data_IF_743043135173
#
_entry.id   IF_743043135173
#
_cell.length_a   1.000
_cell.length_b   1.000
_cell.length_c   1.000
_cell.angle_alpha   90.00
_cell.angle_beta   90.00
_cell.angle_gamma   90.00
#
_symmetry.space_group_name_H-M   'P 1'
#
loop_
_entity.id
_entity.type
_entity.pdbx_description
1 polymer ?
#
# COMPACT_ATOMS: atom_id res chain seq x y z
N UNK A 1 3.65 -1.81 8.76
CA UNK A 1 4.60 -1.27 10.06
C UNK A 1 5.65 -2.10 10.44
N UNK A 2 7.08 -1.64 10.74
CA UNK A 2 8.08 -2.07 10.24
C UNK A 2 8.63 -2.71 11.77
N UNK A 3 7.96 -2.34 12.88
CA UNK A 3 8.11 -2.83 14.18
C UNK A 3 7.47 -4.27 14.28
N UNK A 4 7.25 -5.00 13.20
CA UNK A 4 6.87 -6.12 13.33
C UNK A 4 8.13 -7.53 13.25
N UNK A 5 8.38 -8.10 14.14
CA UNK A 5 9.69 -8.79 14.17
C UNK A 5 9.63 -10.30 13.97
N UNK A 6 8.55 -10.73 13.65
CA UNK A 6 8.00 -12.27 13.06
C UNK A 6 6.77 -12.12 12.28
N UNK A 7 6.84 -12.13 11.09
CA UNK A 7 5.59 -12.51 9.95
C UNK A 7 4.37 -13.51 10.69
N UNK A 8 4.80 -14.36 11.31
CA UNK A 8 3.68 -15.34 11.63
C UNK A 8 3.65 -15.16 13.27
N UNK A 9 4.01 -14.13 14.08
CA UNK A 9 3.47 -13.60 15.48
C UNK A 9 2.89 -12.09 15.15
N UNK A 10 1.63 -11.65 15.32
CA UNK A 10 1.49 -10.40 15.40
C UNK A 10 1.33 -9.72 16.19
N UNK A 11 2.33 -10.55 17.61
CA UNK A 11 2.21 -9.48 18.93
C UNK A 11 3.75 -9.48 18.89
N UNK A 12 4.78 -10.04 18.16
CA UNK A 12 6.23 -9.92 18.02
C UNK A 12 6.18 -8.57 17.18
N UNK A 13 7.06 -7.72 19.00
CA UNK A 13 7.49 -6.42 18.47
C UNK A 13 8.62 -5.66 18.06
N UNK A 14 9.79 -5.09 17.94
CA UNK A 14 10.73 -4.10 17.76
C UNK A 14 10.32 -3.04 18.32
N UNK A 15 10.18 -2.89 20.02
CA UNK A 15 9.86 -1.65 20.45
C UNK A 15 10.48 -0.12 20.11
N UNK A 16 11.80 -0.47 19.90
CA UNK A 16 12.51 1.30 19.16
C UNK A 16 11.52 1.28 17.53
N UNK A 17 10.68 0.57 17.42
CA UNK A 17 10.14 0.84 15.34
C UNK A 17 8.81 1.01 15.68
N UNK A 18 8.32 0.55 16.89
CA UNK A 18 6.70 0.72 17.13
C UNK A 18 6.33 2.18 17.13
N UNK A 19 5.17 2.57 15.54
CA UNK A 19 4.57 3.83 15.94
C UNK A 19 3.85 3.83 17.19
N UNK A 20 3.97 2.58 17.81
CA UNK A 20 2.59 2.44 18.72
C UNK A 20 2.96 2.54 20.22
N UNK A 21 4.34 3.08 20.68
CA UNK A 21 5.61 2.61 21.27
C UNK A 21 5.13 4.24 21.71
N UNK A 22 5.03 4.97 23.13
CA UNK A 22 5.06 6.32 24.00
C UNK A 22 6.41 6.46 23.72
N UNK A 23 7.49 6.06 23.91
CA UNK A 23 8.66 6.62 23.99
C UNK A 23 9.18 7.10 22.39
N UNK A 24 8.30 6.38 21.30
CA UNK A 24 8.71 7.14 19.84
C UNK A 24 7.84 8.17 20.13
N UNK A 25 7.09 8.61 20.67
CA UNK A 25 6.10 10.05 20.39
C UNK A 25 4.32 9.60 20.21
N UNK A 26 4.30 7.71 20.63
CA UNK A 26 2.67 7.97 20.33
C UNK A 26 1.91 8.43 21.90
N UNK A 27 0.26 9.04 21.34
CA UNK A 27 -0.25 8.78 21.97
C UNK A 27 -1.39 8.32 21.91
N UNK A 28 -2.21 7.61 23.18
CA UNK A 28 -4.10 7.16 23.10
C UNK A 28 -4.74 8.00 21.56
N UNK A 29 -5.04 7.46 20.95
CA UNK A 29 -6.22 8.13 20.44
C UNK A 29 -7.99 8.35 21.98
N UNK A 30 -8.35 9.77 21.31
CA UNK A 30 -7.50 10.95 20.17
C UNK A 30 -6.23 11.59 19.99
N UNK A 31 -5.76 11.72 21.13
CA UNK A 31 -4.39 12.44 21.14
C UNK A 31 -3.39 12.74 19.87
N UNK A 32 -3.08 13.53 19.22
CA UNK A 32 -2.35 13.83 18.29
C UNK A 32 -1.08 13.16 18.48
N UNK A 33 -0.29 12.59 18.17
CA UNK A 33 1.46 12.50 18.30
C UNK A 33 1.95 13.15 17.52
N UNK A 34 3.56 12.89 17.79
CA UNK A 34 4.72 13.98 17.35
C UNK A 34 5.53 12.69 17.23
N UNK A 35 6.47 12.79 16.25
CA UNK A 35 7.58 11.72 15.54
C UNK A 35 8.84 12.40 15.63
N UNK A 36 9.49 12.27 16.61
CA UNK A 36 10.98 12.87 16.11
C UNK A 36 11.44 12.32 14.44
N UNK A 37 11.99 13.43 14.03
CA UNK A 37 12.62 13.12 12.58
C UNK A 37 13.31 12.12 11.97
N UNK A 38 14.39 11.85 13.05
CA UNK A 38 15.21 11.25 12.83
C UNK A 38 14.87 9.49 13.07
N UNK A 39 13.77 9.58 14.20
CA UNK A 39 12.93 8.25 14.13
C UNK A 39 12.25 8.09 12.82
N UNK A 40 11.63 8.97 12.45
CA UNK A 40 10.71 8.68 11.12
C UNK A 40 11.97 8.24 9.89
N UNK A 41 13.21 8.59 9.76
CA UNK A 41 13.59 8.09 8.99
C UNK A 41 14.29 6.69 9.07
N UNK A 42 14.57 6.17 10.43
CA UNK A 42 15.05 5.16 10.60
C UNK A 42 13.56 3.94 10.40
N UNK A 43 12.43 4.59 11.21
CA UNK A 43 10.97 3.75 10.21
C UNK A 43 11.35 3.72 9.22
N UNK A 44 10.91 4.86 8.24
CA UNK A 44 10.93 4.51 6.97
C UNK A 44 11.65 3.36 6.40
N UNK A 45 13.32 3.55 6.72
CA UNK A 45 14.22 2.68 6.28
C UNK A 45 13.75 1.37 6.51
N UNK A 46 13.20 0.92 7.91
CA UNK A 46 12.66 -0.04 8.34
C UNK A 46 11.52 -0.81 7.34
N UNK A 47 10.57 0.23 7.33
CA UNK A 47 9.51 -0.13 6.58
C UNK A 47 10.06 -0.67 4.93
N UNK A 48 10.93 -0.39 4.26
CA UNK A 48 11.44 -0.78 3.09
C UNK A 48 12.13 -1.98 3.32
N UNK A 49 12.77 -2.52 4.24
CA UNK A 49 13.62 -3.24 4.75
C UNK A 49 12.36 -4.34 5.01
N UNK A 50 11.02 -4.30 5.75
CA UNK A 50 10.34 -5.42 5.58
C UNK A 50 9.42 -5.56 4.57
N UNK A 51 9.37 -4.91 3.65
CA UNK A 51 8.65 -5.14 2.15
C UNK A 51 9.61 -5.94 1.76
N UNK A 52 11.17 -5.59 1.74
CA UNK A 52 11.56 -7.22 0.94
C UNK A 52 12.09 -7.82 1.58
N UNK A 53 11.65 -8.31 2.85
CA UNK A 53 11.59 -9.59 3.47
C UNK A 53 10.56 -10.08 2.99
N UNK A 54 9.24 -9.63 2.99
CA UNK A 54 8.24 -10.18 2.43
C UNK A 54 7.97 -10.48 1.08
N UNK A 55 8.85 -9.70 0.20
CA UNK A 55 8.67 -10.08 -0.84
C UNK A 55 9.87 -11.20 -1.41
N UNK A 56 11.13 -11.22 -0.53
CA UNK A 56 11.58 -12.60 -0.66
C UNK A 56 10.66 -14.15 -0.25
N UNK A 57 10.13 -14.03 0.91
CA UNK A 57 9.10 -14.95 1.01
C UNK A 57 7.62 -14.91 0.08
N UNK A 58 7.38 -14.19 -0.88
CA UNK A 58 6.54 -13.95 -2.13
C UNK A 58 7.24 -14.95 -2.78
N UNK A 59 8.37 -14.39 -3.26
CA UNK A 59 9.39 -15.02 -4.25
C UNK A 59 9.55 -16.58 -4.59
N UNK A 60 10.03 -16.84 -3.14
CA UNK A 60 10.71 -17.91 -2.87
C UNK A 60 9.25 -19.14 -2.95
N UNK A 61 8.40 -18.83 -2.53
CA UNK A 61 7.28 -19.54 -2.97
C UNK A 61 6.54 -19.82 -3.67
N UNK A 62 6.81 -18.55 -5.29
CA UNK A 62 6.67 -18.74 -6.35
C UNK A 62 7.60 -19.38 -7.37
N UNK A 63 9.01 -19.34 -6.57
CA UNK A 63 10.27 -20.44 -7.63
C UNK A 63 9.81 -21.71 -7.19
N UNK A 64 9.10 -22.10 -5.56
CA UNK A 64 9.38 -23.86 -5.15
C UNK A 64 7.69 -24.40 -6.21
N UNK A 65 6.77 -23.32 -6.65
CA UNK A 65 5.85 -23.79 -7.08
C UNK A 65 6.14 -23.76 -8.74
N UNK A 66 6.97 -22.89 -9.51
CA UNK A 66 7.20 -23.15 -10.39
C UNK A 66 8.86 -24.73 -10.69
N UNK A 67 9.40 -24.77 -9.90
CA UNK A 67 10.56 -25.68 -9.76
C UNK A 67 9.73 -27.13 -9.74
N UNK A 68 8.42 -27.06 -8.75
CA UNK A 68 7.71 -28.33 -8.45
C UNK A 68 7.01 -28.82 -10.12
N UNK A 69 6.75 -27.69 -10.57
CA UNK A 69 5.67 -28.24 -12.07
C UNK A 69 6.95 -28.36 -12.89
N UNK A 70 7.96 -27.88 -13.26
CA UNK A 70 9.42 -28.62 -13.82
C UNK A 70 9.77 -29.88 -13.08
N UNK A 71 9.67 -30.50 -12.07
CA UNK A 71 9.79 -31.62 -11.63
C UNK A 71 8.94 -32.61 -11.90
N UNK A 72 7.56 -32.10 -11.78
CA UNK A 72 6.43 -32.57 -12.52
C UNK A 72 6.51 -33.19 -13.86
N UNK A 73 6.91 -32.75 -14.42
CA UNK A 73 7.28 -32.91 -15.98
C UNK A 73 7.78 -34.20 -16.38
N UNK A 74 9.03 -34.49 -15.39
CA UNK A 74 10.05 -35.48 -15.29
C UNK A 74 9.61 -36.67 -14.86
N UNK A 75 8.21 -36.71 -13.82
CA UNK A 75 8.06 -37.83 -14.00
C UNK A 75 7.26 -38.46 -14.19
N UNK A 76 7.36 -39.92 -14.25
CA UNK A 76 6.38 -41.09 -14.63
C UNK A 76 5.10 -41.22 -13.47
N UNK A 77 3.96 -40.54 -14.04
CA UNK A 77 2.86 -40.22 -13.41
C UNK A 77 2.25 -42.05 -13.00
N UNK A 78 2.33 -43.12 -13.80
CA UNK A 78 2.25 -44.60 -14.03
C UNK A 78 3.21 -45.08 -12.53
N UNK A 79 4.41 -45.08 -12.95
CA UNK A 79 5.68 -45.69 -12.87
C UNK A 79 6.11 -45.12 -11.00
N UNK A 80 5.90 -43.94 -10.88
CA UNK A 80 5.88 -43.49 -9.40
C UNK A 80 5.09 -42.07 -9.01
N UNK A 81 3.57 -42.82 -8.57
CA UNK A 81 2.77 -42.41 -8.66
C UNK A 81 2.58 -41.13 -7.18
N UNK A 82 3.65 -41.95 -6.32
CA UNK A 82 3.77 -40.91 -5.13
C UNK A 82 4.63 -39.87 -4.93
N UNK A 83 5.61 -39.77 -5.76
CA UNK A 83 6.57 -38.78 -6.09
C UNK A 83 5.73 -37.67 -7.31
N UNK A 84 4.97 -38.23 -7.94
CA UNK A 84 4.59 -37.13 -9.05
C UNK A 84 3.36 -36.70 -8.42
N UNK A 85 2.60 -37.24 -7.34
CA UNK A 85 1.64 -36.80 -6.53
C UNK A 85 1.86 -35.69 -5.52
N UNK A 86 3.44 -36.04 -5.22
CA UNK A 86 4.18 -34.99 -4.04
C UNK A 86 4.68 -33.16 -5.07
N UNK A 87 5.10 -33.40 -5.86
CA UNK A 87 5.20 -32.72 -6.43
C UNK A 87 3.70 -31.42 -7.35
N UNK A 88 2.91 -32.74 -7.40
CA UNK A 88 1.70 -32.34 -8.15
C UNK A 88 1.15 -31.26 -7.30
N UNK A 89 1.61 -31.35 -6.35
CA UNK A 89 0.87 -30.71 -4.82
C UNK A 89 1.72 -29.38 -4.47
N UNK A 90 2.89 -29.51 -4.53
CA UNK A 90 3.46 -28.31 -4.18
C UNK A 90 3.61 -27.52 -6.00
N UNK A 91 3.88 -27.88 -6.99
CA UNK A 91 3.07 -26.98 -8.32
C UNK A 91 2.00 -26.60 -8.51
N UNK A 92 0.92 -26.66 -7.68
CA UNK A 92 -0.92 -26.08 -7.72
C UNK A 92 -0.65 -25.28 -6.35
N UNK A 93 0.00 -25.72 -5.42
CA UNK A 93 -0.45 -24.47 -4.41
C UNK A 93 0.00 -23.27 -4.44
N UNK A 94 -0.37 -22.57 -3.97
CA UNK A 94 -0.62 -21.23 -4.00
C UNK A 94 -0.71 -21.10 -2.46
N UNK A 95 0.34 -19.82 -2.06
CA UNK A 95 1.02 -19.73 -1.34
C UNK A 95 -0.27 -18.15 -0.28
N UNK A 96 -0.82 -17.94 0.50
CA UNK A 96 -1.12 -17.22 0.90
C UNK A 96 -0.60 -16.65 2.12
N UNK A 97 -0.01 -14.99 1.76
CA UNK A 97 0.34 -14.61 3.06
C UNK A 97 -0.61 -13.62 3.68
N UNK A 98 -0.04 -13.87 4.80
CA UNK A 98 -0.78 -12.88 6.40
C UNK A 98 -0.27 -11.34 6.23
N UNK A 99 -0.20 -10.72 6.11
CA UNK A 99 1.18 -9.29 6.75
C UNK A 99 -0.12 -8.20 7.68
N UNK A 100 0.72 -8.36 8.51
CA UNK A 100 -0.15 -7.83 9.92
C UNK A 100 0.57 -6.43 10.17
N UNK A 101 -0.43 -5.18 10.32
CA UNK A 101 0.12 -3.75 10.54
C UNK A 101 0.25 -2.98 9.32
N UNK A 102 -1.17 -3.18 8.53
CA UNK A 102 -0.43 -2.72 7.00
C UNK A 102 -1.07 -1.17 7.14
N UNK A 103 -1.79 -0.57 7.96
CA UNK A 103 -1.70 1.04 8.51
C UNK A 103 -0.62 1.64 8.84
N UNK A 104 0.38 1.32 8.56
CA UNK A 104 1.82 1.57 8.82
C UNK A 104 2.56 3.42 8.41
N UNK A 105 1.43 4.56 8.53
CA UNK A 105 2.36 5.84 8.09
C UNK A 105 1.86 6.38 8.98
N UNK A 106 2.93 6.99 10.10
CA UNK A 106 2.66 7.68 11.04
C UNK A 106 1.93 8.92 10.85
N UNK A 107 2.18 9.50 9.36
CA UNK A 107 1.11 10.54 9.65
C UNK A 107 -0.36 10.54 9.39
N UNK A 108 -1.04 9.31 9.90
CA UNK A 108 -2.48 9.35 10.37
C UNK A 108 -2.55 10.07 11.12
N UNK A 109 -1.24 9.83 12.80
CA UNK A 109 -1.72 10.33 13.93
C UNK A 109 -0.98 11.85 14.11
N UNK A 110 0.13 11.77 13.39
CA UNK A 110 1.01 12.68 13.13
C UNK A 110 0.79 13.77 12.00
N UNK A 111 -0.05 15.20 12.40
CA UNK A 111 -0.54 15.74 11.19
C UNK A 111 0.56 16.40 10.87
N UNK A 112 1.58 16.94 11.39
CA UNK A 112 2.65 17.94 11.28
C UNK A 112 3.08 16.87 9.77
N UNK A 113 3.32 16.04 9.70
CA UNK A 113 4.21 15.30 8.56
C UNK A 113 3.15 15.23 7.48
N UNK A 114 3.66 15.69 6.12
CA UNK A 114 2.71 16.59 4.95
C UNK A 114 1.86 17.14 5.18
N UNK A 115 1.59 18.23 6.26
CA UNK A 115 0.64 19.06 6.85
C UNK A 115 -0.78 19.38 5.77
N UNK A 116 -1.74 19.05 6.01
CA UNK A 116 -2.86 18.91 4.72
C UNK A 116 -3.71 19.63 5.49
N UNK A 117 -5.47 19.33 4.69
CA UNK A 117 -6.20 19.42 5.19
C UNK A 117 -7.10 18.15 5.86
N UNK A 118 -6.53 17.03 6.24
CA UNK A 118 -7.07 15.73 6.37
C UNK A 118 -7.18 16.06 7.62
N UNK A 119 -8.13 15.32 8.37
CA UNK A 119 -8.57 14.36 9.46
C UNK A 119 -7.40 13.85 10.06
N UNK A 120 -7.23 13.69 11.65
CA UNK A 120 -6.18 12.78 12.16
C UNK A 120 -6.74 11.64 11.66
N UNK A 121 -6.41 9.67 11.59
CA UNK A 121 -6.60 8.72 11.49
C UNK A 121 -6.44 8.20 10.35
N UNK A 122 -7.30 6.85 9.94
CA UNK A 122 -7.14 6.32 8.64
C UNK A 122 -8.64 5.96 8.17
N UNK A 123 -8.70 6.40 6.55
CA UNK A 123 -10.07 5.86 6.41
C UNK A 123 -10.83 4.46 6.65
N UNK A 124 -9.94 3.01 6.65
CA UNK A 124 -10.31 1.95 6.48
C UNK A 124 -10.65 1.73 8.06
N UNK A 125 -11.70 0.85 7.66
CA UNK A 125 -12.53 0.49 9.00
C UNK A 125 -12.68 0.90 10.69
N UNK A 126 -11.69 1.42 10.97
CA UNK A 126 -11.73 2.37 12.01
C UNK A 126 -11.06 3.51 11.87
N UNK A 127 -10.99 4.93 12.37
CA UNK A 127 -10.00 6.10 12.44
C UNK A 127 -8.63 5.72 13.31
N UNK A 128 -8.60 4.97 14.08
CA UNK A 128 -7.53 4.83 15.23
C UNK A 128 -6.89 3.89 13.88
N UNK A 129 -6.03 4.27 13.38
CA UNK A 129 -4.85 2.75 12.56
C UNK A 129 -4.52 1.78 13.74
N UNK A 130 -4.37 2.16 15.22
CA UNK A 130 -4.29 0.82 16.01
C UNK A 130 -4.81 0.12 16.22
N UNK A 131 -6.43 0.26 16.04
CA UNK A 131 -7.80 -0.64 16.27
C UNK A 131 -7.89 -0.98 14.87
N UNK A 132 -7.53 -0.50 13.35
CA UNK A 132 -7.51 -0.98 12.38
C UNK A 132 -6.25 -2.34 11.78
N UNK A 133 -5.05 -1.66 12.91
CA UNK A 133 -3.98 -2.79 12.92
C UNK A 133 -4.22 -4.19 13.49
N UNK A 134 -5.17 -3.87 14.51
CA UNK A 134 -5.15 -5.32 15.11
C UNK A 134 -6.60 -6.10 15.36
N UNK A 135 -7.17 -5.03 14.75
CA UNK A 135 -8.81 -5.37 14.21
C UNK A 135 -9.04 -5.91 13.29
N UNK A 136 -10.10 -6.70 12.59
CA UNK A 136 -10.74 -7.21 11.76
C UNK A 136 -10.83 -6.54 10.39
N UNK A 137 -10.98 -5.21 10.33
CA UNK A 137 -11.02 -3.81 9.50
C UNK A 137 -9.55 -3.36 8.81
N UNK A 138 -8.33 -4.21 8.56
CA UNK A 138 -7.01 -3.97 8.08
C UNK A 138 -7.03 -4.14 6.95
N UNK A 139 -6.49 -3.44 5.56
CA UNK A 139 -6.29 -3.10 4.26
C UNK A 139 -5.36 -4.54 3.95
N UNK A 140 -5.41 -4.72 2.71
CA UNK A 140 -3.71 -5.51 2.48
C UNK A 140 -3.87 -6.84 3.44
N UNK A 141 -4.48 -7.59 4.26
CA UNK A 141 -4.14 -8.28 5.35
C UNK A 141 -3.69 -9.57 4.50
N UNK A 142 -4.30 -10.49 3.75
CA UNK A 142 -4.33 -11.73 3.43
C UNK A 142 -4.44 -11.54 1.65
N UNK A 143 -3.30 -12.37 1.35
CA UNK A 143 -3.79 -12.23 -0.07
C UNK A 143 -2.65 -13.24 -0.82
N UNK A 144 -2.54 -13.74 -1.94
CA UNK A 144 -1.58 -14.57 -2.68
C UNK A 144 0.34 -14.08 -3.12
N UNK A 145 1.32 -14.53 -2.68
CA UNK A 145 2.23 -14.27 -3.32
C UNK A 145 1.99 -13.64 -4.09
N UNK A 146 1.76 -13.72 -5.13
CA UNK A 146 1.84 -12.67 -6.60
C UNK A 146 1.04 -11.89 -6.36
N UNK A 147 -0.09 -11.41 -5.52
CA UNK A 147 -1.06 -10.33 -5.53
C UNK A 147 0.03 -9.36 -4.69
N UNK A 148 0.71 -9.66 -3.83
CA UNK A 148 1.66 -8.90 -3.05
C UNK A 148 2.65 -8.26 -4.06
N UNK A 149 3.16 -9.09 -4.72
CA UNK A 149 4.43 -8.70 -5.45
C UNK A 149 3.73 -7.47 -6.46
N UNK A 150 2.57 -7.93 -7.10
CA UNK A 150 2.13 -7.16 -8.66
C UNK A 150 1.73 -5.89 -7.73
N UNK A 151 1.27 -6.07 -6.29
CA UNK A 151 0.27 -4.85 -6.21
C UNK A 151 -0.09 -4.29 -5.12
N UNK A 152 1.20 -4.76 -3.75
CA UNK A 152 1.15 -4.17 -2.98
C UNK A 152 2.55 -4.00 -2.38
N UNK A 153 3.58 -4.79 -2.93
CA UNK A 153 5.21 -4.23 -2.66
C UNK A 153 5.51 -2.89 -3.36
N UNK A 154 5.57 -2.24 -2.32
CA UNK A 154 6.43 -0.87 -2.90
C UNK A 154 7.48 -1.14 -3.72
N UNK A 155 8.35 -2.34 -3.47
CA UNK A 155 9.54 -2.43 -4.22
C UNK A 155 9.31 -3.42 -5.48
N UNK A 156 8.43 -4.30 -5.52
CA UNK A 156 7.84 -4.97 -6.54
C UNK A 156 6.98 -4.58 -7.82
N UNK A 157 5.70 -3.81 -7.37
CA UNK A 157 4.85 -3.38 -7.53
C UNK A 157 4.86 -2.56 -8.77
N UNK A 158 4.42 -2.60 -10.14
CA UNK A 158 4.44 -1.66 -11.27
C UNK A 158 3.66 -0.64 -11.28
N UNK A 159 2.29 -0.66 -10.26
CA UNK A 159 1.54 0.17 -10.11
C UNK A 159 1.81 1.65 -9.63
N UNK A 160 3.04 1.89 -9.64
CA UNK A 160 3.46 3.34 -9.20
C UNK A 160 2.98 4.42 -10.43
N UNK A 161 2.17 5.17 -9.75
CA UNK A 161 2.10 6.45 -11.43
C UNK A 161 3.15 7.36 -11.68
N UNK A 162 4.13 7.66 -10.39
CA UNK A 162 5.17 8.24 -10.72
C UNK A 162 6.13 7.47 -11.97
N UNK A 163 6.30 6.22 -12.34
CA UNK A 163 6.64 5.14 -13.12
C UNK A 163 6.34 5.51 -14.57
N UNK A 164 4.85 5.38 -14.14
CA UNK A 164 3.74 4.71 -15.48
C UNK A 164 3.31 6.33 -15.98
N UNK A 165 3.28 7.32 -15.00
CA UNK A 165 2.54 8.74 -16.13
C UNK A 165 3.46 8.89 -16.88
N UNK A 166 4.91 8.56 -17.23
CA UNK A 166 5.43 9.58 -18.26
C UNK A 166 5.13 8.83 -19.58
N UNK A 167 4.23 7.84 -19.82
CA UNK A 167 3.95 7.01 -20.59
C UNK A 167 2.65 7.27 -21.49
N UNK A 168 1.70 8.22 -20.52
CA UNK A 168 0.38 8.45 -20.69
C UNK A 168 0.28 10.03 -21.36
N UNK A 169 -0.05 10.01 -22.39
CA UNK A 169 0.26 11.35 -23.74
C UNK A 169 -0.97 11.98 -24.46
N UNK A 170 -1.62 11.12 -23.59
CA UNK A 170 -3.48 11.95 -23.94
C UNK A 170 -3.73 13.00 -22.89
N UNK A 171 -4.70 13.72 -22.91
CA UNK A 171 -5.15 14.52 -21.90
C UNK A 171 -5.40 14.04 -20.66
N UNK A 172 -4.94 14.56 -19.64
CA UNK A 172 -5.17 14.48 -18.06
C UNK A 172 -5.87 15.15 -17.26
N UNK A 173 -6.59 14.91 -16.55
CA UNK A 173 -7.29 15.57 -15.44
C UNK A 173 -6.57 14.99 -14.44
N UNK A 174 -6.05 15.80 -13.46
CA UNK A 174 -6.28 15.15 -11.71
C UNK A 174 -6.30 16.18 -10.87
N UNK A 175 -8.12 15.78 -10.47
CA UNK A 175 -9.15 16.23 -8.97
C UNK A 175 -8.70 15.93 -7.85
N UNK A 176 -7.96 16.42 -7.59
CA UNK A 176 -6.99 16.12 -6.16
C UNK A 176 -8.06 16.43 -4.89
N UNK A 177 -8.71 15.77 -3.69
CA UNK A 177 -9.25 16.13 -2.75
C UNK A 177 -8.40 17.06 -1.20
N UNK A 178 -8.42 17.71 -1.02
CA UNK A 178 -7.40 18.26 -0.30
C UNK A 178 -7.53 17.75 1.39
N UNK A 179 -8.60 17.21 1.78
CA UNK A 179 -8.69 16.16 3.19
C UNK A 179 -8.26 15.14 2.98
N UNK A 180 -7.93 14.38 2.24
CA UNK A 180 -7.46 13.34 2.10
C UNK A 180 -6.96 12.76 2.75
N UNK A 181 -7.43 11.74 3.36
CA UNK A 181 -6.23 10.97 4.50
C UNK A 181 -5.07 9.31 4.39
N UNK A 182 -6.03 9.27 2.61
CA UNK A 182 -4.87 8.57 2.16
C UNK A 182 -3.76 8.79 0.77
N UNK A 183 -3.99 9.72 0.20
CA UNK A 183 -2.97 10.31 -0.96
C UNK A 183 -2.74 12.13 -0.11
N UNK A 184 -1.54 11.95 -0.17
CA UNK A 184 -1.15 13.37 0.51
C UNK A 184 -1.05 14.23 -0.54
N UNK A 185 -1.15 15.19 -0.56
CA UNK A 185 -0.86 16.41 -1.40
C UNK A 185 0.69 16.56 -2.42
N UNK A 186 1.83 15.98 -1.35
CA UNK A 186 3.02 15.76 -2.03
C UNK A 186 3.20 14.17 -3.32
N UNK A 187 1.96 13.85 -2.94
CA UNK A 187 2.04 12.39 -3.70
C UNK A 187 0.82 12.79 -5.09
N UNK A 188 0.31 13.75 -4.79
CA UNK A 188 -0.66 13.84 -6.14
C UNK A 188 0.27 14.80 -7.21
N UNK A 189 1.05 15.97 -6.45
CA UNK A 189 1.96 17.11 -7.20
C UNK A 189 2.93 15.73 -7.82
N UNK A 190 3.44 15.03 -7.20
CA UNK A 190 4.10 13.83 -7.88
C UNK A 190 3.66 13.21 -9.03
N UNK A 191 2.86 13.05 -9.16
CA UNK A 191 1.94 12.43 -9.99
C UNK A 191 1.65 13.21 -11.47
N UNK A 192 1.57 14.51 -11.10
CA UNK A 192 1.02 15.37 -12.06
C UNK A 192 2.36 15.74 -13.13
N UNK A 193 3.16 15.99 -11.81
CA UNK A 193 5.00 16.59 -12.20
C UNK A 193 5.32 15.70 -13.43
N UNK A 194 5.23 14.00 -13.42
CA UNK A 194 5.57 13.04 -13.40
C UNK A 194 4.56 12.70 -15.00
N UNK A 195 3.94 13.43 -15.28
CA UNK A 195 2.52 13.55 -16.54
C UNK A 195 3.63 13.53 -17.91
N UNK A 196 2.90 12.50 -18.45
CA UNK A 196 4.19 12.54 -19.71
C UNK A 196 3.22 13.42 -21.31
N UNK A 197 1.36 13.59 -20.71
CA UNK A 197 0.44 14.50 -21.83
C UNK A 197 1.03 16.16 -21.48
N UNK A 198 1.11 16.72 -22.31
CA UNK A 198 1.51 17.56 -22.67
C UNK A 198 -0.20 18.67 -22.32
N UNK A 199 -0.77 17.96 -22.22
CA UNK A 199 -2.17 18.92 -21.51
C UNK A 199 -2.31 18.17 -20.37
N UNK A 200 -2.11 18.67 -19.20
CA UNK A 200 -1.99 18.17 -17.84
C UNK A 200 -2.91 19.11 -17.60
N UNK A 201 -3.88 19.01 -16.67
CA UNK A 201 -4.78 19.93 -15.82
C UNK A 201 -4.55 18.88 -13.85
N UNK A 202 -4.12 20.31 -13.06
CA UNK A 202 -4.90 19.87 -11.80
C UNK A 202 -5.90 21.21 -11.51
N UNK A 203 -6.17 20.08 -10.54
CA UNK A 203 -7.17 20.98 -9.46
C UNK A 203 -7.78 20.39 -7.89
N UNK A 204 -7.37 20.97 -7.02
CA UNK A 204 -7.65 20.93 -5.79
C UNK A 204 -9.02 21.15 -5.56
N UNK A 205 -9.51 20.10 -4.64
CA UNK A 205 -10.43 20.38 -4.45
C UNK A 205 -11.07 20.27 -2.69
N UNK A 206 -11.11 21.11 -2.85
CA UNK A 206 -10.65 21.90 -0.71
C UNK A 206 -12.17 21.38 0.26
N UNK A 207 -11.47 21.05 1.39
CA UNK A 207 -11.53 20.12 2.14
C UNK A 207 -12.51 18.54 1.99
N UNK A 208 -12.28 18.32 0.25
CA UNK A 208 -13.07 17.14 0.26
C UNK A 208 -12.07 15.93 0.71
N UNK A 209 -12.76 14.61 1.19
CA UNK A 209 -12.24 13.71 1.40
C UNK A 209 -12.08 12.95 0.42
N UNK A 210 -11.13 11.58 0.70
CA UNK A 210 -10.90 10.48 -0.50
C UNK A 210 -12.08 10.07 -1.15
N UNK A 211 -13.17 9.58 -0.84
CA UNK A 211 -14.76 9.80 -1.64
C UNK A 211 -15.26 10.76 -2.04
N UNK A 212 -14.29 11.52 -1.93
CA UNK A 212 -15.22 12.90 -2.30
C UNK A 212 -16.82 13.03 -1.79
N UNK A 213 -17.08 12.65 -0.38
CA UNK A 213 -18.09 12.85 0.26
C UNK A 213 -18.67 14.12 0.43
N UNK A 214 -20.16 14.81 -0.02
CA UNK A 214 -20.15 16.25 0.18
C UNK A 214 -19.72 16.91 -1.08
N UNK A 215 -18.56 16.66 -1.85
CA UNK A 215 -18.17 17.34 -3.07
C UNK A 215 -18.38 16.35 -4.38
N UNK A 216 -18.90 15.23 -4.98
CA UNK A 216 -19.04 14.44 -5.26
C UNK A 216 -19.70 15.32 -7.32
N UNK A 217 -20.35 16.24 -6.60
CA UNK A 217 -21.06 17.20 -7.74
C UNK A 217 -20.05 18.19 -8.21
N UNK A 218 -19.36 19.04 -7.16
CA UNK A 218 -18.48 19.59 -7.99
C UNK A 218 -17.35 18.99 -8.62
N UNK A 219 -16.52 18.22 -7.77
CA UNK A 219 -15.77 17.18 -8.86
C UNK A 219 -15.91 16.64 -10.40
N UNK A 220 -17.89 16.19 -10.38
CA UNK A 220 -18.07 15.79 -11.37
C UNK A 220 -18.35 16.82 -12.28
N UNK A 221 -18.90 18.19 -11.61
CA UNK A 221 -18.59 19.93 -12.79
C UNK A 221 -17.31 19.78 -13.37
N UNK A 222 -16.12 20.01 -12.25
CA UNK A 222 -15.35 19.86 -13.01
C UNK A 222 -14.47 19.17 -13.82
N UNK A 223 -14.69 17.93 -13.70
CA UNK A 223 -14.15 16.99 -15.25
C UNK A 223 -15.31 17.14 -16.49
N UNK A 224 -16.72 17.30 -15.87
CA UNK A 224 -17.53 17.89 -17.41
C UNK A 224 -17.28 18.88 -18.30
N UNK A 225 -16.81 19.67 -17.31
CA UNK A 225 -16.62 21.34 -18.47
C UNK A 225 -14.87 20.78 -18.44
N UNK A 226 -14.18 20.15 -18.09
CA UNK A 226 -13.22 19.95 -18.27
C UNK A 226 -13.05 18.93 -19.92
N UNK A 227 -14.23 17.89 -20.22
CA UNK A 227 -13.98 17.29 -21.44
C UNK A 227 -14.88 17.97 -22.07
N UNK A 228 -15.80 19.46 -22.00
CA UNK A 228 -16.60 19.99 -22.56
C UNK A 228 -15.40 20.56 -23.27
N UNK A 229 -14.57 21.47 -22.63
CA UNK A 229 -13.69 22.14 -23.22
C UNK A 229 -12.45 21.83 -24.73
N UNK A 230 -12.53 20.14 -24.53
CA UNK A 230 -11.26 19.39 -25.59
C UNK A 230 -11.85 18.57 -26.38
N UNK A 231 -13.41 17.89 -26.45
CA UNK A 231 -14.12 17.13 -26.93
C UNK A 231 -15.13 17.87 -27.55
N UNK A 232 -16.46 18.64 -27.05
CA UNK A 232 -16.93 19.37 -27.26
C UNK A 232 -16.87 19.84 -29.21
#
# INVERSE_FOLDING_TARGET
DPSVADENDPFATVPELDMYEPDNGWRPWPEPCTYDPAWLARYRAAQVDRVARIDAIAKASIAESVDAGQRVRGLDKAGDVAAWREQRRRAVFTQYLTIYRTLADPAYLDLSIDADERPMGSLFAFPDPFEANYGRGGLARTMTARGWLSTWSGLSSHAKLADTMPRVTVPTILVHPTADTEIRMRQAKEIVDSAGAADTTYVELAGAPHYLEGHRREALAIVADWLRARFA
#
